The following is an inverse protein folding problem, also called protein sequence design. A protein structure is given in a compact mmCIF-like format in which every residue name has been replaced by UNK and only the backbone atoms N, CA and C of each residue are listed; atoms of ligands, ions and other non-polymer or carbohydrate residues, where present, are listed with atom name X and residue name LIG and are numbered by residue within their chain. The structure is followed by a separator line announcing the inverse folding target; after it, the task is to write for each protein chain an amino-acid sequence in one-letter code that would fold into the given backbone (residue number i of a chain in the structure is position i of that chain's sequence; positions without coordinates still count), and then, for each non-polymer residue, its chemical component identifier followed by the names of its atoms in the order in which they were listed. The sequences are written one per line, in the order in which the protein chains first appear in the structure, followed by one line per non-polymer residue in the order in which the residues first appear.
data_IF_619235683806
#
_entry.id   IF_619235683806
#
_cell.length_a   1.000
_cell.length_b   1.000
_cell.length_c   1.000
_cell.angle_alpha   90.00
_cell.angle_beta   90.00
_cell.angle_gamma   90.00
#
_symmetry.space_group_name_H-M   'P 1'
#
loop_
_entity.id
_entity.type
_entity.pdbx_description
1 polymer ?
#
# COMPACT_ATOMS: atom_id res chain seq x y z
N UNK A 1 -5.16 6.22 24.25
CA UNK A 1 -4.51 4.71 23.42
C UNK A 1 -3.49 5.44 22.49
N UNK A 2 -2.34 4.65 23.07
CA UNK A 2 -0.71 5.23 22.44
C UNK A 2 -0.41 5.10 21.11
N UNK A 3 0.23 5.80 20.40
CA UNK A 3 0.70 5.76 18.37
C UNK A 3 1.69 5.82 18.70
N UNK A 4 2.62 4.70 19.90
CA UNK A 4 3.77 4.77 20.14
C UNK A 4 4.56 3.60 19.49
N UNK A 5 3.93 2.45 19.02
CA UNK A 5 4.64 1.01 18.51
C UNK A 5 4.58 1.34 16.96
N UNK A 6 3.84 2.10 16.07
CA UNK A 6 4.51 2.28 14.83
C UNK A 6 5.60 3.56 14.89
N UNK A 7 6.33 4.13 15.39
CA UNK A 7 7.05 5.32 15.50
C UNK A 7 8.47 4.42 15.92
N UNK A 8 8.60 3.50 16.73
CA UNK A 8 9.43 2.77 16.90
C UNK A 8 10.17 1.85 16.14
N UNK A 9 9.94 1.66 15.22
CA UNK A 9 10.38 0.57 14.08
C UNK A 9 10.96 1.45 12.77
N UNK A 10 10.96 2.60 12.63
CA UNK A 10 11.53 3.73 11.90
C UNK A 10 12.73 4.05 12.30
N UNK A 11 12.76 4.12 13.56
CA UNK A 11 14.07 4.70 14.39
C UNK A 11 14.95 4.47 14.19
N UNK A 12 14.79 2.64 14.13
CA UNK A 12 15.83 1.53 14.10
C UNK A 12 16.77 1.29 13.07
N UNK A 13 16.43 2.37 11.92
CA UNK A 13 17.09 1.97 10.72
C UNK A 13 18.09 2.45 10.29
N UNK A 14 19.81 2.66 11.17
CA UNK A 14 20.72 2.74 10.31
C UNK A 14 21.73 1.85 10.59
N UNK A 15 21.85 0.51 10.43
CA UNK A 15 22.97 -0.29 10.00
C UNK A 15 22.01 -1.57 9.11
N UNK A 16 21.62 -1.89 8.06
CA UNK A 16 21.74 -3.07 7.59
C UNK A 16 22.13 -3.65 6.45
N UNK A 17 22.81 -4.53 6.16
CA UNK A 17 23.89 -4.71 4.50
C UNK A 17 22.74 -5.25 3.81
N UNK A 18 23.46 -5.44 2.42
CA UNK A 18 22.30 -5.07 1.09
C UNK A 18 21.27 -6.32 0.65
N UNK A 19 21.55 -7.35 1.59
CA UNK A 19 21.78 -8.86 0.77
C UNK A 19 20.18 -9.20 1.90
N UNK A 20 19.80 -8.69 2.87
CA UNK A 20 18.38 -8.93 3.34
C UNK A 20 17.21 -8.54 2.39
N UNK A 21 16.70 -9.14 1.33
CA UNK A 21 15.75 -8.66 0.40
C UNK A 21 14.48 -9.96 0.37
N UNK A 22 14.62 -10.78 0.75
CA UNK A 22 13.17 -12.25 1.03
C UNK A 22 13.32 -12.44 2.55
N UNK A 23 12.17 -12.12 3.10
CA UNK A 23 11.23 -13.05 4.08
C UNK A 23 10.97 -12.45 5.18
N UNK A 24 11.92 -11.27 5.86
CA UNK A 24 11.61 -10.65 7.28
C UNK A 24 10.36 -10.14 7.56
N UNK A 25 9.69 -9.26 6.54
CA UNK A 25 8.61 -7.93 6.48
C UNK A 25 7.21 -8.96 6.63
N UNK A 26 7.15 -10.25 5.60
CA UNK A 26 5.92 -11.11 5.84
C UNK A 26 5.31 -11.47 7.05
N UNK A 27 5.98 -11.49 8.72
CA UNK A 27 5.41 -12.14 9.59
C UNK A 27 4.26 -10.86 10.36
N UNK A 28 4.58 -9.52 10.29
CA UNK A 28 4.08 -8.66 11.17
C UNK A 28 2.70 -8.07 10.51
N UNK A 29 2.35 -8.39 9.27
CA UNK A 29 1.06 -8.02 8.98
C UNK A 29 -0.33 -9.23 9.39
N UNK A 30 0.20 -10.09 9.78
CA UNK A 30 -0.96 -11.43 9.97
C UNK A 30 -2.20 -10.78 11.21
N UNK A 31 -2.84 -10.10 11.08
CA UNK A 31 -4.02 -10.31 11.94
C UNK A 31 -5.08 -9.00 11.05
N UNK A 32 -6.46 -9.30 10.88
CA UNK A 32 -7.48 -8.45 10.37
C UNK A 32 -8.29 -8.65 8.98
N UNK A 33 -8.28 -9.35 8.59
CA UNK A 33 -8.81 -9.33 7.36
C UNK A 33 -9.85 -10.50 6.93
N UNK A 34 -11.30 -9.79 7.63
CA UNK A 34 -12.42 -10.69 7.40
C UNK A 34 -13.12 -9.52 6.93
N UNK A 35 -14.39 -10.52 6.38
CA UNK A 35 -15.66 -10.44 5.72
C UNK A 35 -16.72 -9.24 5.51
N UNK A 36 -17.41 -8.83 4.70
CA UNK A 36 -18.60 -7.90 4.68
C UNK A 36 -18.77 -7.90 3.19
N UNK A 37 -19.30 -7.88 2.32
CA UNK A 37 -21.16 -7.86 2.35
C UNK A 37 -21.23 -6.70 1.79
N UNK A 38 -22.10 -7.36 0.55
CA UNK A 38 -23.01 -5.83 -0.31
C UNK A 38 -24.28 -5.27 0.47
N UNK A 39 -24.23 -4.12 0.61
CA UNK A 39 -25.21 -3.21 0.69
C UNK A 39 -25.36 -1.94 0.66
N UNK A 40 -25.94 -1.02 -0.45
CA UNK A 40 -26.36 -0.16 -0.77
C UNK A 40 -25.87 1.35 -0.68
N UNK A 41 -25.55 1.74 -2.40
CA UNK A 41 -24.39 2.96 -2.38
C UNK A 41 -25.03 3.81 -3.06
N UNK A 42 -25.33 4.74 -2.37
CA UNK A 42 -25.63 6.33 -3.21
C UNK A 42 -24.96 7.65 -2.26
N UNK A 43 -24.95 8.00 -0.94
CA UNK A 43 -24.50 8.46 0.07
C UNK A 43 -23.17 8.19 0.89
N UNK A 44 -22.61 7.30 1.01
CA UNK A 44 -21.68 6.68 1.88
C UNK A 44 -20.18 7.23 0.91
N UNK A 45 -20.41 6.96 -0.43
CA UNK A 45 -19.35 7.23 -1.46
C UNK A 45 -18.57 8.57 -1.44
N UNK A 46 -19.74 9.41 -1.65
CA UNK A 46 -18.84 10.28 -1.84
C UNK A 46 -17.84 11.29 -0.22
N UNK A 47 -18.11 10.75 0.60
CA UNK A 47 -17.83 11.19 2.01
C UNK A 47 -16.13 10.41 2.06
N UNK A 48 -16.36 8.88 1.49
CA UNK A 48 -15.15 8.03 1.65
C UNK A 48 -14.09 8.15 0.92
N UNK A 49 -14.36 9.29 -0.89
CA UNK A 49 -13.95 9.95 -1.74
C UNK A 49 -13.25 10.87 -1.15
N UNK A 50 -13.64 11.82 -0.38
CA UNK A 50 -12.73 13.33 -0.01
C UNK A 50 -12.03 12.61 1.24
N UNK A 51 -12.26 11.89 1.88
CA UNK A 51 -11.66 11.39 3.07
C UNK A 51 -10.22 10.70 2.53
N UNK A 52 -10.46 10.20 1.25
CA UNK A 52 -9.35 9.45 0.81
C UNK A 52 -8.05 10.37 0.02
N UNK A 53 -8.89 11.33 -1.06
CA UNK A 53 -8.33 12.44 -1.30
C UNK A 53 -7.16 13.26 -0.77
N UNK A 54 -8.09 13.50 0.73
CA UNK A 54 -7.35 14.44 2.04
C UNK A 54 -6.07 13.65 2.05
N UNK A 55 -6.38 12.30 2.71
CA UNK A 55 -5.13 11.09 3.10
C UNK A 55 -4.32 11.58 2.20
N UNK A 56 -4.54 10.97 0.80
CA UNK A 56 -3.19 11.18 -0.07
C UNK A 56 -2.19 12.35 -0.17
N UNK A 57 -2.96 13.23 -0.05
CA UNK A 57 -2.85 15.01 -0.15
C UNK A 57 -1.95 15.09 0.66
N UNK A 58 -2.20 15.16 2.28
CA UNK A 58 -1.95 15.04 3.31
C UNK A 58 -0.45 14.10 3.53
N UNK A 59 -1.02 12.72 2.81
CA UNK A 59 0.51 12.20 2.72
C UNK A 59 1.67 12.25 2.32
N UNK A 60 1.50 12.84 0.73
CA UNK A 60 2.18 13.76 -0.46
C UNK A 60 3.17 14.79 0.37
N UNK A 61 2.21 15.32 1.30
CA UNK A 61 3.18 16.87 1.83
C UNK A 61 3.93 16.50 3.14
N UNK A 62 4.35 15.07 3.77
CA UNK A 62 4.97 14.83 4.59
C UNK A 62 6.24 13.97 4.22
N UNK A 63 5.34 13.10 2.96
CA UNK A 63 6.33 12.37 2.25
C UNK A 63 6.15 12.67 0.69
N UNK A 64 7.28 13.28 0.44
CA UNK A 64 7.28 14.22 -1.19
C UNK A 64 7.72 13.00 -2.49
N UNK A 65 8.50 11.94 -1.00
CA UNK A 65 9.68 11.14 -2.32
C UNK A 65 8.76 10.03 -2.70
N UNK A 66 7.40 9.69 -2.26
CA UNK A 66 6.62 8.96 -2.49
C UNK A 66 5.88 9.09 -4.10
N UNK A 67 5.84 10.81 -4.48
CA UNK A 67 5.20 10.50 -5.66
C UNK A 67 5.97 9.74 -6.75
N UNK A 68 7.10 9.90 -7.02
CA UNK A 68 7.46 9.08 -8.19
C UNK A 68 7.17 7.53 -8.04
N UNK A 69 7.10 6.55 -7.46
CA UNK A 69 6.40 5.50 -6.14
C UNK A 69 4.91 5.27 -6.82
N UNK A 70 4.40 5.73 -6.37
CA UNK A 70 2.74 6.12 -6.73
C UNK A 70 2.39 6.55 -7.86
N UNK A 71 3.36 7.30 -8.93
CA UNK A 71 3.43 7.72 -10.70
C UNK A 71 3.47 5.71 -11.11
N UNK A 72 4.58 5.49 -10.94
CA UNK A 72 4.67 4.00 -11.33
C UNK A 72 3.42 2.95 -11.39
N UNK A 73 2.90 3.22 -9.85
CA UNK A 73 2.53 2.09 -9.68
C UNK A 73 0.92 2.67 -10.35
N UNK A 74 0.64 3.64 -10.61
CA UNK A 74 -0.66 4.27 -11.62
C UNK A 74 -0.56 3.30 -12.80
N UNK A 75 0.71 4.00 -13.60
CA UNK A 75 1.07 3.48 -14.86
C UNK A 75 1.17 1.67 -15.24
N UNK A 76 1.37 1.11 -14.20
CA UNK A 76 1.37 -0.08 -14.16
C UNK A 76 0.33 -0.88 -13.75
N UNK A 77 -1.37 -0.52 -13.23
CA UNK A 77 -2.32 -0.95 -12.90
C UNK A 77 -3.21 -0.52 -14.11
N UNK A 78 -2.91 0.76 -14.91
CA UNK A 78 -3.32 1.11 -16.47
C UNK A 78 -3.15 0.67 -17.27
N UNK A 79 -1.84 0.09 -17.70
CA UNK A 79 -1.02 -0.91 -17.94
C UNK A 79 -1.51 -2.34 -18.32
N UNK A 80 -2.08 -2.74 -16.51
CA UNK A 80 -2.44 -4.28 -16.33
C UNK A 80 -4.07 -4.66 -16.63
N UNK A 81 -4.64 -3.14 -17.12
CA UNK A 81 -6.32 -3.46 -16.46
C UNK A 81 -6.63 -4.25 -17.95
N UNK A 82 -5.70 -4.37 -19.06
CA UNK A 82 -6.26 -5.41 -20.42
C UNK A 82 -5.90 -6.63 -19.96
N UNK A 83 -4.96 -6.98 -18.94
CA UNK A 83 -4.88 -8.44 -18.42
C UNK A 83 -5.74 -8.59 -17.36
N UNK A 84 -6.64 -10.16 -17.62
CA UNK A 84 -7.64 -10.17 -17.12
C UNK A 84 -6.36 -11.06 -15.37
N UNK A 85 -5.50 -11.41 -15.62
CA UNK A 85 -4.63 -12.13 -14.57
C UNK A 85 -3.75 -10.81 -13.99
N UNK A 86 -3.76 -9.65 -14.01
CA UNK A 86 -3.12 -8.40 -13.49
C UNK A 86 -3.48 -8.64 -11.73
N UNK A 87 -2.34 -9.07 -11.13
CA UNK A 87 -2.12 -8.81 -9.61
C UNK A 87 -1.88 -7.77 -8.78
N UNK A 88 -1.68 -6.96 -10.05
CA UNK A 88 -1.18 -5.55 -8.93
C UNK A 88 0.68 -5.59 -9.31
N UNK A 89 1.37 -4.12 -9.17
CA UNK A 89 2.70 -4.06 -9.11
C UNK A 89 3.31 -4.78 -8.17
N UNK A 90 4.90 -4.90 -8.17
CA UNK A 90 5.81 -4.79 -7.31
C UNK A 90 6.54 -4.08 -7.14
N UNK A 91 7.42 -4.33 -5.92
CA UNK A 91 8.50 -3.02 -5.57
C UNK A 91 9.50 -2.68 -6.40
N UNK A 92 9.84 -3.97 -7.23
CA UNK A 92 10.64 -3.64 -8.38
C UNK A 92 10.09 -2.64 -9.51
N UNK A 93 8.85 -3.00 -9.88
CA UNK A 93 8.31 -2.16 -10.62
C UNK A 93 8.29 -0.85 -10.45
N UNK A 94 8.16 -0.70 -9.48
CA UNK A 94 7.83 0.90 -8.90
C UNK A 94 9.20 1.63 -8.16
N UNK A 95 10.13 1.31 -8.79
CA UNK A 95 11.57 1.00 -8.18
C UNK A 95 11.44 1.79 -6.51
N UNK A 96 11.09 0.88 -5.58
CA UNK A 96 10.81 1.42 -4.37
C UNK A 96 10.97 -0.07 -2.96
N UNK A 97 11.88 0.49 -2.45
CA UNK A 97 12.23 -0.77 -1.05
C UNK A 97 10.91 -1.22 -0.48
N UNK A 98 10.81 -2.31 -0.81
CA UNK A 98 9.60 -2.84 0.30
C UNK A 98 9.56 -2.29 1.45
N UNK A 99 10.42 -1.76 2.36
CA UNK A 99 10.02 -1.48 3.54
C UNK A 99 8.65 -0.25 3.21
N UNK A 100 9.47 0.64 2.22
CA UNK A 100 8.49 1.91 2.59
C UNK A 100 7.53 1.77 1.91
N UNK A 101 6.89 0.69 0.69
CA UNK A 101 5.72 0.48 0.53
C UNK A 101 4.41 -0.01 1.76
N UNK A 102 5.52 -0.86 2.85
CA UNK A 102 4.84 -0.88 3.99
C UNK A 102 3.98 0.19 4.54
N UNK A 103 4.70 1.07 4.79
CA UNK A 103 4.07 3.01 4.68
C UNK A 103 2.76 3.14 3.76
N UNK A 104 2.85 2.35 2.77
CA UNK A 104 1.79 2.64 1.72
C UNK A 104 0.43 2.39 1.93
N UNK A 105 0.88 0.90 2.45
CA UNK A 105 -0.11 -0.11 2.81
C UNK A 105 -0.66 0.28 4.41
N UNK A 106 -0.15 0.99 5.25
CA UNK A 106 -0.20 1.04 6.83
C UNK A 106 -1.27 2.41 6.89
N UNK A 107 -0.99 3.74 5.78
CA UNK A 107 -1.56 4.56 5.57
C UNK A 107 -2.67 4.16 4.79
N UNK A 108 -3.30 3.06 4.38
CA UNK A 108 -4.40 2.76 3.43
C UNK A 108 -4.20 3.22 2.05
N UNK A 109 -2.95 3.68 1.55
CA UNK A 109 -2.85 4.28 0.31
C UNK A 109 -2.94 2.75 -0.79
N UNK A 110 -2.31 1.70 -0.29
CA UNK A 110 -2.48 0.72 -1.43
C UNK A 110 -3.15 -0.62 -0.44
N UNK A 111 -2.77 -1.88 -0.87
CA UNK A 111 -3.04 -3.14 -0.19
C UNK A 111 -2.48 -3.83 -0.90
N UNK A 112 -2.33 -5.16 0.17
CA UNK A 112 -1.66 -6.70 -0.85
C UNK A 112 -2.76 -7.34 -1.38
N UNK A 113 -2.41 -7.23 -2.41
CA UNK A 113 -3.50 -7.98 -3.71
C UNK A 113 -3.19 -9.34 -3.48
N UNK A 114 -2.11 -10.02 -3.74
CA UNK A 114 -1.52 -11.03 -3.84
C UNK A 114 -0.23 -11.17 -3.08
N UNK A 115 -0.15 -12.48 -2.38
CA UNK A 115 0.97 -12.40 -1.41
C UNK A 115 1.57 -14.14 -2.02
N UNK A 116 2.74 -14.72 -2.52
CA UNK A 116 3.28 -15.49 -2.67
C UNK A 116 4.80 -15.64 -1.28
N UNK A 117 5.30 -17.28 -1.78
CA UNK A 117 6.56 -16.96 -0.69
C UNK A 117 7.52 -16.26 -1.70
N UNK A 118 7.69 -15.64 -2.78
CA UNK A 118 8.63 -15.24 -3.57
C UNK A 118 8.13 -13.68 -3.82
N UNK A 119 7.31 -13.30 -3.79
CA UNK A 119 6.23 -12.12 -4.49
C UNK A 119 5.61 -11.81 -3.27
N UNK A 120 5.59 -10.26 -3.06
CA UNK A 120 4.56 -9.05 -2.68
C UNK A 120 3.51 -8.28 -3.80
N UNK A 121 2.47 -8.56 -4.38
CA UNK A 121 1.90 -7.58 -5.43
C UNK A 121 1.02 -6.78 -4.31
N UNK A 122 1.09 -5.86 -4.99
CA UNK A 122 0.38 -4.49 -4.25
C UNK A 122 -0.93 -3.71 -5.12
N UNK A 123 -2.00 -3.27 -4.99
CA UNK A 123 -2.63 -2.35 -5.63
C UNK A 123 -2.97 -1.20 -4.67
N UNK A 124 -2.97 0.04 -5.51
CA UNK A 124 -3.78 1.25 -4.74
C UNK A 124 -4.74 1.10 -4.37
N UNK A 125 -5.33 1.92 -3.43
CA UNK A 125 -6.40 1.87 -2.95
C UNK A 125 -7.53 2.51 -4.08
N UNK A 126 -8.47 2.13 -5.29
CA UNK A 126 -9.12 2.59 -5.93
C UNK A 126 -9.95 3.00 -5.12
N UNK A 127 -10.27 4.58 -5.47
CA UNK A 127 -11.42 5.53 -4.89
C UNK A 127 -12.92 4.48 -4.74
N UNK A 128 -13.20 3.50 -5.62
CA UNK A 128 -14.38 3.01 -6.01
C UNK A 128 -14.23 1.68 -4.60
N UNK A 129 -13.55 1.49 -3.58
CA UNK A 129 -13.29 0.40 -3.38
C UNK A 129 -14.48 0.68 -1.64
N UNK A 130 -15.78 0.67 -1.64
CA UNK A 130 -16.58 0.59 -0.38
C UNK A 130 -17.95 -0.31 -0.81
#
# INVERSE_FOLDING_TARGET
MRPEIVLSLLELLPALPPVWHHNVFGRILHNDIRAGKAGSLTGATVQALEATENRLAYFLERFPEYRKTLRLAVTHEESGREARSYQGWQWHDVETHPTKLIRLVTEGISRISLRTRQATSYLLRDKDAS
#
